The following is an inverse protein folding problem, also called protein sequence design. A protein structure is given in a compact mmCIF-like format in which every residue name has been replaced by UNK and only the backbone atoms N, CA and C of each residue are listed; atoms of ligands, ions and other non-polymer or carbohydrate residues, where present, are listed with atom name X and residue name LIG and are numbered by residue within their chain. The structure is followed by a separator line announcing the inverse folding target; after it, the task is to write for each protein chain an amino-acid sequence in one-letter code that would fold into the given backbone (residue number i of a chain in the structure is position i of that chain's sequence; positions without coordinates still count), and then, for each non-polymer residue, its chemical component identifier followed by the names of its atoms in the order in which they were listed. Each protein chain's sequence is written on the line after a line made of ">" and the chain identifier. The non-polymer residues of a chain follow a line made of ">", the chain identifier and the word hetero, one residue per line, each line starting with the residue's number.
data_IF_376958015732
#
_entry.id   IF_376958015732
#
_cell.length_a   1.000
_cell.length_b   1.000
_cell.length_c   1.000
_cell.angle_alpha   90.00
_cell.angle_beta   90.00
_cell.angle_gamma   90.00
#
_symmetry.space_group_name_H-M   'P 1'
#
loop_
_entity.id
_entity.type
_entity.pdbx_description
1 polymer ?
#
# COMPACT_ATOMS: atom_id res chain seq x y z
N UNK A 1 -24.84 7.54 5.30
CA UNK A 1 -23.95 6.81 5.42
C UNK A 1 -22.44 7.40 5.47
N UNK A 2 -21.43 7.67 6.46
CA UNK A 2 -20.40 7.82 6.34
C UNK A 2 -19.37 7.27 4.92
N UNK A 3 -19.01 8.18 4.45
CA UNK A 3 -17.86 7.51 2.99
C UNK A 3 -16.76 7.36 3.25
N UNK A 4 -15.70 6.40 3.38
CA UNK A 4 -14.47 6.43 3.50
C UNK A 4 -13.41 6.08 2.24
N UNK A 5 -12.69 7.09 1.85
CA UNK A 5 -11.53 6.66 1.13
C UNK A 5 -10.69 5.10 1.76
N UNK A 6 -9.93 4.67 0.92
CA UNK A 6 -9.28 3.55 1.27
C UNK A 6 -8.34 4.08 -0.25
N UNK A 7 -6.56 4.02 0.25
CA UNK A 7 -5.91 4.30 -0.53
C UNK A 7 -4.64 3.49 -0.30
N UNK A 8 -4.20 2.52 -0.96
CA UNK A 8 -3.28 1.73 -0.68
C UNK A 8 -1.76 3.39 -1.09
N UNK A 9 -0.62 2.65 -0.11
CA UNK A 9 0.46 3.89 -0.19
C UNK A 9 1.78 2.15 -0.11
N UNK A 10 2.63 2.44 -1.24
CA UNK A 10 3.54 2.03 -1.06
C UNK A 10 4.31 1.85 0.31
N UNK A 11 4.90 0.43 1.05
CA UNK A 11 4.98 0.81 2.50
C UNK A 11 5.63 -0.85 2.84
N UNK A 12 6.90 -0.61 3.44
CA UNK A 12 7.91 -2.00 4.02
C UNK A 12 8.32 -1.47 5.36
N UNK A 13 8.57 -2.39 6.45
CA UNK A 13 9.06 -2.71 7.56
C UNK A 13 10.59 -2.76 7.76
N UNK A 14 11.63 -1.71 7.20
CA UNK A 14 12.76 -2.51 7.18
C UNK A 14 13.57 -2.81 8.72
N UNK A 15 14.17 -3.65 8.37
CA UNK A 15 14.95 -3.79 10.13
C UNK A 15 16.43 -3.05 10.04
N UNK A 16 16.35 -2.73 10.79
CA UNK A 16 17.61 -1.98 11.49
C UNK A 16 18.39 -2.46 12.86
N UNK A 17 19.48 -2.04 12.74
CA UNK A 17 20.16 -2.65 13.76
C UNK A 17 19.70 -2.13 15.69
N UNK A 18 18.99 -0.78 15.33
CA UNK A 18 18.42 -0.45 16.48
C UNK A 18 16.57 -0.54 16.74
N UNK A 19 16.02 -1.52 15.88
CA UNK A 19 15.01 -1.50 15.09
C UNK A 19 14.32 -2.06 13.82
N UNK A 20 12.59 -1.78 14.43
CA UNK A 20 12.01 -2.26 12.84
C UNK A 20 11.55 -0.23 12.73
N UNK A 21 12.00 0.11 11.04
CA UNK A 21 11.17 1.31 10.57
C UNK A 21 10.07 1.10 9.66
N UNK A 22 9.44 1.86 9.64
CA UNK A 22 8.48 2.19 8.70
C UNK A 22 8.79 3.11 7.77
N UNK A 23 8.99 2.81 6.15
CA UNK A 23 9.49 3.26 5.04
C UNK A 23 7.79 3.17 3.84
N UNK A 24 7.32 4.41 3.94
CA UNK A 24 6.75 4.86 3.09
C UNK A 24 6.91 5.65 1.78
N UNK A 25 5.67 5.50 0.51
CA UNK A 25 6.35 6.70 -0.27
C UNK A 25 4.83 7.16 -0.05
N UNK A 26 4.67 8.11 0.75
CA UNK A 26 3.09 8.78 0.83
C UNK A 26 2.58 9.19 -0.69
N UNK A 27 3.48 9.94 -1.96
CA UNK A 27 3.04 10.56 -2.57
C UNK A 27 2.60 9.41 -4.03
N UNK A 28 2.80 8.30 -3.44
CA UNK A 28 2.88 7.27 -4.77
C UNK A 28 1.36 6.58 -3.82
N UNK A 29 0.65 5.69 -4.79
CA UNK A 29 -0.56 5.03 -4.70
C UNK A 29 -0.62 4.09 -5.76
N UNK A 30 -0.76 2.63 -5.26
CA UNK A 30 -1.25 1.16 -6.11
C UNK A 30 -2.48 1.42 -6.09
N UNK A 31 -2.60 1.62 -7.96
CA UNK A 31 -3.81 1.54 -8.22
C UNK A 31 -5.05 2.42 -7.89
N UNK A 32 -6.43 2.23 -8.24
CA UNK A 32 -7.50 3.18 -7.54
C UNK A 32 -7.74 3.63 -6.43
N UNK A 33 -7.68 4.61 -5.98
CA UNK A 33 -8.52 5.14 -4.30
C UNK A 33 -10.40 3.69 -4.51
N UNK A 34 -10.47 3.38 -3.37
CA UNK A 34 -11.65 2.94 -3.15
C UNK A 34 -12.51 3.49 -2.40
N UNK A 35 -13.65 3.41 -2.51
CA UNK A 35 -14.64 4.48 -2.18
C UNK A 35 -15.77 3.30 -1.25
N UNK A 36 -15.75 3.49 -0.21
CA UNK A 36 -16.57 2.48 0.81
C UNK A 36 -17.69 3.22 1.66
N UNK A 37 -18.75 3.08 1.99
CA UNK A 37 -19.89 3.58 2.93
C UNK A 37 -19.37 2.53 3.92
N UNK A 38 -19.65 2.69 5.57
CA UNK A 38 -19.32 2.20 6.56
C UNK A 38 -20.35 2.43 7.79
N UNK A 39 -21.00 2.09 8.31
CA UNK A 39 -21.45 2.20 9.38
C UNK A 39 -21.10 2.22 10.97
N UNK A 40 -20.42 0.92 10.85
CA UNK A 40 -19.45 0.29 12.13
C UNK A 40 -17.98 0.13 11.65
N UNK A 41 -17.43 -0.43 12.89
CA UNK A 41 -15.60 -0.61 12.72
C UNK A 41 -15.67 -1.99 11.33
N UNK A 42 -16.55 -2.78 12.08
CA UNK A 42 -16.53 -4.11 11.48
C UNK A 42 -16.71 -4.33 9.71
N UNK A 43 -17.75 -2.83 9.58
CA UNK A 43 -18.15 -3.08 7.60
C UNK A 43 -16.93 -2.20 7.34
N UNK A 44 -16.32 -1.23 8.22
CA UNK A 44 -14.38 -0.87 7.62
C UNK A 44 -13.60 -1.84 7.72
N UNK A 45 -13.17 -2.93 8.38
CA UNK A 45 -12.00 -3.98 8.40
C UNK A 45 -12.67 -4.95 7.56
N UNK A 46 -13.99 -4.93 7.04
CA UNK A 46 -14.49 -5.35 5.41
C UNK A 46 -13.73 -5.37 4.76
N UNK A 47 -14.71 -3.90 4.42
CA UNK A 47 -14.21 -3.11 3.64
C UNK A 47 -12.46 -3.12 2.93
N UNK A 48 -11.45 -3.04 4.16
CA UNK A 48 -10.37 -2.63 4.32
C UNK A 48 -9.53 -4.30 3.61
N UNK A 49 -10.17 -4.95 4.53
CA UNK A 49 -9.39 -6.22 3.71
C UNK A 49 -9.63 -7.01 1.98
N UNK A 50 -10.91 -6.59 1.54
CA UNK A 50 -11.68 -6.39 0.27
C UNK A 50 -10.62 -5.50 -0.55
N UNK A 51 -10.35 -4.42 -0.13
CA UNK A 51 -9.65 -3.34 -1.29
C UNK A 51 -8.42 -4.05 -0.77
N UNK A 52 -7.59 -4.62 -0.13
CA UNK A 52 -6.00 -4.77 0.13
C UNK A 52 -6.05 -6.64 -0.70
N UNK A 53 -6.80 -6.95 -0.57
CA UNK A 53 -7.05 -8.33 -1.51
C UNK A 53 -6.89 -8.13 -2.54
N UNK A 54 -7.72 -6.85 -3.06
CA UNK A 54 -8.12 -6.27 -4.61
C UNK A 54 -6.25 -5.93 -5.15
N UNK A 55 -6.16 -4.97 -4.10
CA UNK A 55 -4.44 -4.43 -4.42
C UNK A 55 -3.39 -5.72 -4.84
N UNK A 56 -3.05 -6.70 -3.71
CA UNK A 56 -2.55 -7.51 -3.56
C UNK A 56 -2.62 -7.75 -5.03
N UNK A 57 -3.64 -8.49 -5.71
CA UNK A 57 -3.67 -9.12 -6.46
C UNK A 57 -3.58 -8.61 -8.03
N UNK A 58 -3.73 -7.56 -7.98
CA UNK A 58 -3.29 -6.26 -8.98
C UNK A 58 -2.02 -6.12 -9.04
N UNK A 59 -1.49 -6.27 -7.50
CA UNK A 59 0.22 -5.62 -7.79
C UNK A 59 1.02 -6.97 -6.91
N UNK A 60 0.93 -7.73 -7.74
CA UNK A 60 1.73 -9.27 -7.10
C UNK A 60 3.24 -8.86 -6.15
N UNK A 61 3.12 -9.15 -5.28
CA UNK A 61 4.87 -8.67 -4.51
C UNK A 61 4.58 -7.69 -3.93
N UNK A 62 4.10 -6.18 -4.47
CA UNK A 62 4.24 -5.10 -3.67
C UNK A 62 3.76 -5.39 -2.11
N UNK A 63 4.65 -4.14 -1.65
CA UNK A 63 4.26 -3.99 -0.23
C UNK A 63 3.68 -2.92 0.18
N UNK A 64 2.75 -2.71 0.73
CA UNK A 64 1.52 -1.09 0.99
C UNK A 64 1.07 -1.44 2.36
N UNK A 65 0.68 -0.30 2.41
CA UNK A 65 -0.34 0.00 3.84
C UNK A 65 -1.37 0.58 3.39
N UNK A 66 -2.89 0.35 3.83
CA UNK A 66 -4.09 1.07 3.69
C UNK A 66 -4.42 2.66 4.70
N UNK A 67 -4.06 3.21 3.89
CA UNK A 67 -4.59 4.74 4.74
C UNK A 67 -6.14 4.89 4.45
N UNK A 68 -7.00 5.50 5.43
CA UNK A 68 -8.53 5.47 5.97
C UNK A 68 -9.12 6.62 6.11
N UNK A 69 -9.69 7.30 4.94
CA UNK A 69 -9.83 8.59 5.08
C UNK A 69 -11.07 8.92 4.51
N UNK A 70 -11.88 9.46 6.31
CA UNK A 70 -13.27 9.60 5.93
C UNK A 70 -13.67 11.14 5.24
N UNK A 71 -14.58 11.24 4.17
CA UNK A 71 -15.26 12.63 3.71
C UNK A 71 -15.47 13.18 5.07
N UNK A 72 -14.91 15.01 4.53
CA UNK A 72 -14.80 15.99 5.34
C UNK A 72 -16.62 15.83 5.92
N UNK A 73 -16.65 16.53 6.80
CA UNK A 73 -18.49 16.89 7.44
C UNK A 73 -19.01 15.20 7.92
N UNK A 74 -18.61 13.89 7.44
CA UNK A 74 -19.23 12.83 7.72
C UNK A 74 -18.51 12.34 9.06
N UNK A 75 -18.94 11.74 9.93
CA UNK A 75 -18.73 11.67 11.33
C UNK A 75 -18.32 10.05 11.28
N UNK A 76 -17.27 9.99 11.87
CA UNK A 76 -16.60 8.32 12.31
C UNK A 76 -17.11 7.61 13.38
N UNK A 77 -17.57 6.83 12.88
CA UNK A 77 -18.03 5.48 13.76
C UNK A 77 -17.51 5.84 15.09
N UNK A 78 -18.02 5.01 16.16
CA UNK A 78 -17.17 4.75 17.40
C UNK A 78 -16.18 4.08 17.87
N UNK A 79 -14.80 4.62 18.11
CA UNK A 79 -13.37 3.95 18.32
C UNK A 79 -12.98 3.91 17.15
N UNK A 80 -13.28 4.39 16.06
CA UNK A 80 -12.55 4.79 14.74
C UNK A 80 -10.99 5.07 15.00
N UNK A 81 -10.52 6.22 15.46
CA UNK A 81 -9.18 6.55 15.86
C UNK A 81 -8.52 5.36 16.64
N UNK A 82 -9.18 5.23 17.92
CA UNK A 82 -8.49 3.88 18.42
C UNK A 82 -8.01 2.57 17.66
N UNK A 83 -8.86 2.02 17.13
CA UNK A 83 -8.90 0.79 16.06
C UNK A 83 -7.59 1.55 14.66
N UNK A 84 -7.94 2.44 14.45
CA UNK A 84 -7.18 2.86 13.58
C UNK A 84 -5.58 3.03 13.69
N UNK A 85 -5.27 3.63 14.86
CA UNK A 85 -3.91 3.43 15.65
C UNK A 85 -3.48 2.30 15.75
N UNK A 86 -3.94 1.05 16.52
CA UNK A 86 -3.69 0.01 17.21
C UNK A 86 -3.82 -0.99 16.14
N UNK A 87 -4.08 -0.43 14.88
CA UNK A 87 -3.61 -1.25 13.49
C UNK A 87 -4.99 -2.88 13.55
N UNK A 88 -5.94 -2.52 14.00
CA UNK A 88 -7.22 -3.07 14.82
C UNK A 88 -8.02 -3.27 13.38
N UNK A 89 -7.80 -2.10 12.87
CA UNK A 89 -8.47 -1.63 10.94
C UNK A 89 -7.72 -3.14 9.67
N UNK A 90 -6.79 -3.51 10.18
CA UNK A 90 -6.05 -4.38 9.43
C UNK A 90 -5.07 -3.46 8.34
N UNK A 91 -4.79 -2.54 8.58
CA UNK A 91 -4.53 -1.67 7.60
C UNK A 91 -3.18 -1.78 7.05
N UNK A 92 -1.89 -2.89 7.98
CA UNK A 92 -0.95 -2.76 7.40
C UNK A 92 -0.59 -4.42 7.33
N UNK A 93 -1.93 -5.66 7.15
CA UNK A 93 -2.13 -6.69 6.52
C UNK A 93 -1.40 -7.41 5.88
N UNK A 94 -0.77 -6.38 4.76
CA UNK A 94 -0.10 -6.09 3.83
C UNK A 94 1.67 -5.38 3.68
N UNK A 95 2.08 -5.22 5.09
CA UNK A 95 3.36 -4.42 4.78
C UNK A 95 4.37 -6.02 5.25
N UNK A 96 5.52 -5.83 4.64
CA UNK A 96 6.33 -6.93 4.91
C UNK A 96 7.86 -6.23 5.15
N UNK A 97 8.59 -7.23 5.97
CA UNK A 97 9.76 -7.01 6.56
C UNK A 97 10.54 -7.15 6.04
N UNK A 98 11.40 -6.03 5.74
CA UNK A 98 12.77 -6.43 4.69
C UNK A 98 14.07 -6.21 5.67
N UNK A 99 15.50 -6.55 4.82
CA UNK A 99 16.81 -6.69 5.91
C UNK A 99 17.91 -5.94 5.18
N UNK A 100 17.31 -5.42 3.53
CA UNK A 100 18.31 -4.84 2.62
C UNK A 100 17.43 -3.73 2.12
N UNK A 101 18.40 -2.99 1.33
CA UNK A 101 17.84 -1.62 0.69
C UNK A 101 17.16 -1.98 -0.49
N UNK A 102 17.88 -3.22 -1.45
CA UNK A 102 17.76 -4.09 -2.55
C UNK A 102 15.89 -4.82 -1.64
N UNK A 103 15.72 -4.73 -1.22
CA UNK A 103 14.62 -5.64 -1.12
C UNK A 103 13.66 -5.08 -0.47
N UNK A 104 13.67 -3.63 0.13
CA UNK A 104 13.11 -2.16 0.12
C UNK A 104 13.26 -2.35 -1.00
N UNK A 105 13.51 -1.65 -2.09
CA UNK A 105 13.20 -0.67 -3.45
C UNK A 105 12.45 -2.17 -3.96
N UNK A 106 12.91 -3.20 -4.15
CA UNK A 106 12.13 -3.99 -4.46
C UNK A 106 10.47 -3.96 -4.13
N UNK A 107 10.32 -4.14 -2.89
CA UNK A 107 8.66 -4.27 -2.33
C UNK A 107 8.19 -3.30 -2.52
N UNK A 108 8.59 -2.13 -2.22
CA UNK A 108 7.90 -0.63 -2.34
C UNK A 108 7.57 -0.54 -4.61
N UNK A 109 8.56 -0.72 -5.00
CA UNK A 109 9.07 0.04 -6.68
C UNK A 109 7.94 -1.60 -7.52
N UNK A 110 8.14 -2.75 -7.09
CA UNK A 110 7.99 -3.84 -8.05
C UNK A 110 9.43 -4.58 -8.79
N UNK A 111 9.48 -5.56 -9.28
CA UNK A 111 10.53 -5.76 -10.31
C UNK A 111 10.82 -4.81 -11.36
N UNK A 112 12.13 -4.24 -11.47
CA UNK A 112 12.24 -2.89 -12.29
C UNK A 112 11.62 -4.09 -13.81
N UNK A 113 10.66 -3.69 -14.29
CA UNK A 113 10.23 -3.88 -15.50
C UNK A 113 11.05 -3.46 -16.83
N UNK A 114 12.31 -4.52 -17.10
CA UNK A 114 12.92 -3.86 -17.80
C UNK A 114 13.00 -3.22 -19.41
N UNK A 115 13.62 -2.35 -19.72
CA UNK A 115 13.81 -1.83 -21.35
C UNK A 115 15.11 -1.48 -21.25
N UNK A 116 16.11 -1.74 -21.47
CA UNK A 116 17.49 -1.60 -22.36
C UNK A 116 17.76 -2.96 -23.50
N UNK A 117 16.39 -3.01 -24.06
CA UNK A 117 16.85 -3.78 -25.04
C UNK A 117 17.03 -2.84 -26.81
N UNK A 118 18.03 -2.59 -26.91
CA UNK A 118 18.07 -1.97 -28.35
C UNK A 118 18.89 -1.03 -28.34
N UNK A 119 19.96 -1.31 -28.51
CA UNK A 119 21.42 -0.56 -29.03
C UNK A 119 21.48 -1.34 -30.45
N UNK A 120 21.02 -0.91 -31.66
CA UNK A 120 20.92 -1.39 -33.11
C UNK A 120 22.35 -1.72 -33.27
N UNK A 121 22.54 -3.22 -33.91
CA UNK A 121 23.46 -3.30 -34.34
C UNK A 121 23.92 -2.62 -35.83
N UNK A 122 24.61 -1.69 -35.72
CA UNK A 122 25.17 -0.88 -37.29
C UNK A 122 26.06 -1.95 -37.66
N UNK A 123 25.53 -2.36 -38.98
CA UNK A 123 26.21 -2.89 -39.95
C UNK A 123 26.77 -2.03 -40.38
N UNK A 124 28.21 -2.00 -40.79
CA UNK A 124 29.13 -1.00 -41.40
C UNK A 124 29.57 -2.19 -42.60
N UNK A 125 29.10 -2.17 -43.77
CA UNK A 125 29.34 -2.40 -45.18
C UNK A 125 29.76 -0.88 -45.73
N UNK A 126 31.16 -0.99 -46.07
CA UNK A 126 31.69 -0.18 -47.07
C UNK A 126 33.25 -0.80 -47.24
#
# INVERSE_FOLDING_TARGET
>A
MPVFALIATPAVRRLSGTGKVLVALPMDHLGNRGMTEARTLADLTKAVTLYGDRIATDHPGRSFSIGVHIRRGDRKPRGFDTAYRSGALGTDKWIVTVESDAAEALALNGPASGANKGSETKGEAA
#
